data_IF_110946404002
#
_entry.id   IF_110946404002
#
_cell.length_a   1.000
_cell.length_b   1.000
_cell.length_c   1.000
_cell.angle_alpha   90.00
_cell.angle_beta   90.00
_cell.angle_gamma   90.00
#
_symmetry.space_group_name_H-M   'P 1'
#
loop_
_entity.id
_entity.type
_entity.pdbx_description
1 polymer ?
#
# COMPACT_ATOMS: atom_id res chain seq x y z
N UNK A 1 -5.58 -18.65 -0.25
CA UNK A 1 -5.02 -17.68 0.72
C UNK A 1 -5.94 -16.58 0.77
N UNK A 2 -6.65 -15.99 1.97
CA UNK A 2 -7.24 -14.93 2.37
C UNK A 2 -6.39 -13.72 2.03
N UNK A 3 -7.33 -12.31 1.50
CA UNK A 3 -6.73 -11.27 1.75
C UNK A 3 -7.16 -10.72 2.74
N UNK A 4 -6.37 -9.97 3.58
CA UNK A 4 -6.95 -8.89 4.40
C UNK A 4 -7.36 -7.46 3.76
N UNK A 5 -8.24 -7.00 3.94
CA UNK A 5 -8.64 -6.10 3.20
C UNK A 5 -8.58 -4.57 4.89
N UNK A 6 -7.92 -3.69 4.34
CA UNK A 6 -7.81 -2.53 4.73
C UNK A 6 -8.45 -1.47 4.99
N UNK A 7 -8.61 -0.38 5.79
CA UNK A 7 -9.12 0.93 5.55
C UNK A 7 -8.05 1.47 5.76
N UNK A 8 -7.44 3.16 5.47
CA UNK A 8 -6.57 3.78 5.93
C UNK A 8 -5.97 3.83 7.28
N UNK A 9 -7.17 4.08 8.19
CA UNK A 9 -6.94 3.90 9.46
C UNK A 9 -6.77 2.25 10.16
N UNK A 10 -6.90 1.43 9.94
CA UNK A 10 -6.92 -0.26 10.27
C UNK A 10 -5.39 -0.19 9.41
N UNK A 11 -4.76 0.56 8.04
CA UNK A 11 -3.49 0.24 7.98
C UNK A 11 -2.46 0.99 8.59
N UNK A 12 -2.87 2.22 9.21
CA UNK A 12 -2.48 3.21 10.12
C UNK A 12 -1.65 2.70 11.53
N UNK A 13 -2.93 2.23 12.28
CA UNK A 13 -2.78 1.46 13.87
C UNK A 13 -1.76 -0.24 13.30
N UNK A 14 -1.67 -0.42 12.06
CA UNK A 14 -0.74 -1.96 11.63
C UNK A 14 0.48 -1.61 11.99
N UNK A 15 1.14 -0.30 10.86
CA UNK A 15 2.16 -0.24 10.15
C UNK A 15 2.62 1.18 10.86
N UNK A 16 1.78 2.04 12.08
CA UNK A 16 2.41 3.06 12.61
C UNK A 16 2.50 4.16 12.30
N UNK A 17 2.30 4.07 11.19
CA UNK A 17 2.55 5.68 10.09
C UNK A 17 0.62 6.37 10.37
N UNK A 18 0.87 7.68 10.80
CA UNK A 18 -0.56 7.93 10.76
C UNK A 18 -0.83 7.90 9.32
N UNK A 19 -2.44 8.66 9.69
CA UNK A 19 -3.21 8.14 8.43
C UNK A 19 -3.34 9.43 7.21
N UNK A 20 -2.59 10.42 7.13
CA UNK A 20 -1.99 11.53 6.56
C UNK A 20 -0.70 11.13 6.04
N UNK A 21 0.13 10.63 6.53
CA UNK A 21 1.17 10.06 5.74
C UNK A 21 1.03 8.91 4.84
N UNK A 22 -0.09 7.72 5.06
CA UNK A 22 -0.35 7.03 4.31
C UNK A 22 -0.79 7.57 3.43
N UNK A 23 -1.56 8.30 3.10
CA UNK A 23 -2.38 8.96 2.09
C UNK A 23 -1.51 9.96 1.22
N UNK A 24 -0.94 10.81 1.80
CA UNK A 24 -0.35 12.03 1.07
C UNK A 24 1.01 11.63 0.08
N UNK A 25 2.07 10.53 1.28
CA UNK A 25 3.60 10.46 1.09
C UNK A 25 3.55 8.86 0.42
N UNK A 26 3.03 7.51 0.88
CA UNK A 26 3.08 6.34 0.84
C UNK A 26 2.28 6.03 -0.51
N UNK A 27 0.76 6.16 -0.61
CA UNK A 27 -0.04 6.03 -1.82
C UNK A 27 0.50 6.65 -2.76
N UNK A 28 0.81 5.75 -3.81
CA UNK A 28 0.80 6.13 -5.53
C UNK A 28 2.85 6.54 -5.54
N UNK A 29 3.61 6.44 -4.07
CA UNK A 29 5.05 6.66 -4.25
C UNK A 29 5.89 5.17 -4.42
N UNK A 30 5.11 4.44 -3.14
CA UNK A 30 5.71 2.90 -2.59
C UNK A 30 4.36 2.31 -2.48
N UNK A 31 3.02 2.75 -2.50
CA UNK A 31 1.45 1.71 -2.74
C UNK A 31 0.98 2.27 -4.32
N UNK A 32 1.26 0.77 -5.10
CA UNK A 32 0.51 0.94 -6.11
C UNK A 32 -0.72 0.68 -6.32
N UNK A 33 -1.82 1.39 -6.91
CA UNK A 33 -2.92 0.52 -7.14
C UNK A 33 -3.29 -0.56 -8.04
N UNK A 34 -4.41 -1.35 -7.27
CA UNK A 34 -4.23 -2.75 -8.69
C UNK A 34 -2.85 -4.08 -7.71
N UNK A 35 -2.00 -3.10 -6.96
CA UNK A 35 -1.41 -4.42 -5.91
C UNK A 35 -0.99 -3.77 -4.66
N UNK A 36 -1.44 -3.23 -3.97
CA UNK A 36 -1.29 -2.85 -2.62
C UNK A 36 -2.65 -2.44 -2.12
N UNK A 37 -3.57 -1.56 -2.63
CA UNK A 37 -4.51 -1.22 -2.94
C UNK A 37 -5.44 -1.11 -3.64
N UNK A 38 -6.82 -0.98 -3.52
CA UNK A 38 -7.73 -1.51 -4.42
C UNK A 38 -9.10 -0.10 -4.33
N UNK A 39 -9.82 0.36 -5.27
CA UNK A 39 -10.65 1.17 -5.01
C UNK A 39 -12.43 0.89 -5.70
N UNK A 40 -12.64 0.09 -5.08
CA UNK A 40 -14.01 -1.17 -5.08
C UNK A 40 -15.44 -0.06 -4.95
N UNK A 41 -16.43 -0.37 -5.59
CA UNK A 41 -17.69 0.20 -6.08
C UNK A 41 -17.63 1.50 -6.60
N UNK A 42 -17.10 1.53 -7.70
CA UNK A 42 -16.82 2.87 -8.18
C UNK A 42 -16.14 4.58 -7.63
N UNK A 43 -15.21 3.74 -6.54
CA UNK A 43 -14.04 4.66 -6.29
C UNK A 43 -14.00 5.50 -5.02
N UNK A 44 -14.87 5.07 -4.32
CA UNK A 44 -15.68 6.06 -3.25
C UNK A 44 -14.13 5.73 -1.90
N UNK A 45 -14.03 4.40 -1.76
CA UNK A 45 -13.59 3.54 -0.42
C UNK A 45 -12.23 3.43 -1.13
N UNK A 46 -10.84 3.26 -0.75
CA UNK A 46 -9.72 2.87 -0.58
C UNK A 46 -9.84 1.59 0.36
N UNK A 47 -9.11 0.44 -0.25
CA UNK A 47 -9.12 -1.06 0.73
C UNK A 47 -7.33 -1.01 0.39
N UNK A 48 -6.50 -1.02 1.51
CA UNK A 48 -5.24 -2.02 1.26
C UNK A 48 -5.40 -3.37 1.33
N UNK A 49 -4.62 -4.24 0.63
CA UNK A 49 -4.04 -5.58 0.74
C UNK A 49 -3.12 -5.72 1.57
N UNK A 50 -3.57 -6.60 2.72
CA UNK A 50 -2.27 -6.17 3.97
C UNK A 50 -1.14 -7.05 3.01
N UNK A 51 -1.40 -8.22 2.87
CA UNK A 51 0.09 -9.12 2.58
C UNK A 51 0.64 -8.96 1.56
N UNK A 52 -0.03 -7.69 0.62
CA UNK A 52 0.84 -7.12 -0.02
C UNK A 52 1.83 -5.60 0.07
N UNK A 53 1.15 -5.21 1.08
CA UNK A 53 1.70 -4.48 1.92
C UNK A 53 2.98 -4.61 2.74
N UNK A 54 2.46 -5.58 3.02
CA UNK A 54 3.82 -6.52 3.88
C UNK A 54 4.96 -7.08 3.02
N UNK A 55 4.05 -7.98 2.16
CA UNK A 55 5.62 -8.39 1.37
C UNK A 55 6.40 -6.89 1.05
N UNK A 56 5.89 -5.93 0.41
CA UNK A 56 6.88 -4.81 -0.12
C UNK A 56 7.54 -4.43 1.05
N UNK A 57 7.26 -4.50 2.23
CA UNK A 57 7.85 -4.09 3.47
C UNK A 57 9.30 -4.59 3.88
N UNK A 58 8.39 -5.88 4.29
CA UNK A 58 9.39 -6.96 4.12
C UNK A 58 10.97 -7.17 3.14
N UNK A 59 10.18 -6.97 1.65
CA UNK A 59 11.76 -6.73 0.39
C UNK A 59 12.54 -5.65 0.89
N UNK A 60 11.68 -4.40 1.70
CA UNK A 60 12.66 -3.56 1.40
C UNK A 60 11.66 -2.39 0.36
N UNK A 61 11.83 -1.22 0.43
CA UNK A 61 11.43 -0.40 -0.84
C UNK A 61 13.24 0.18 -1.12
N UNK A 62 13.71 -0.66 -1.18
CA UNK A 62 15.50 -0.10 -1.45
C UNK A 62 15.41 -1.47 -2.88
N UNK A 63 16.08 -0.97 -4.07
CA UNK A 63 16.64 -1.85 -5.08
C UNK A 63 16.04 -1.78 -6.50
N UNK A 64 15.03 -2.86 -6.10
CA UNK A 64 14.27 -3.08 -7.32
C UNK A 64 13.37 -2.27 -7.93
N UNK A 65 13.17 -1.36 -7.12
CA UNK A 65 11.61 -0.38 -7.91
C UNK A 65 12.65 0.87 -8.67
N UNK A 66 14.22 0.66 -8.10
CA UNK A 66 15.07 2.01 -8.57
C UNK A 66 15.04 1.39 -10.14
N UNK A 67 15.58 0.09 -10.04
CA UNK A 67 16.07 -0.39 -11.39
C UNK A 67 15.10 -0.54 -12.29
N UNK A 68 13.68 -1.08 -11.93
CA UNK A 68 12.46 -0.39 -13.19
C UNK A 68 12.49 0.12 -13.56
N UNK A 69 12.70 1.75 -13.24
CA UNK A 69 12.56 2.99 -13.53
C UNK A 69 13.79 3.44 -14.09
N UNK A 70 14.63 2.28 -14.49
CA UNK A 70 15.65 2.91 -15.50
C UNK A 70 15.84 2.53 -16.76
N UNK A 71 15.03 1.44 -16.89
CA UNK A 71 14.73 0.66 -18.28
C UNK A 71 13.93 0.82 -18.91
#
# INVERSE_FOLDING_TARGET
MPYTYLTTEELSARIRYDVRTIRQCLKDAVLFEGVHYIRPFGGRKILYIWERVEESMLLGASAHDLINQLN
#
